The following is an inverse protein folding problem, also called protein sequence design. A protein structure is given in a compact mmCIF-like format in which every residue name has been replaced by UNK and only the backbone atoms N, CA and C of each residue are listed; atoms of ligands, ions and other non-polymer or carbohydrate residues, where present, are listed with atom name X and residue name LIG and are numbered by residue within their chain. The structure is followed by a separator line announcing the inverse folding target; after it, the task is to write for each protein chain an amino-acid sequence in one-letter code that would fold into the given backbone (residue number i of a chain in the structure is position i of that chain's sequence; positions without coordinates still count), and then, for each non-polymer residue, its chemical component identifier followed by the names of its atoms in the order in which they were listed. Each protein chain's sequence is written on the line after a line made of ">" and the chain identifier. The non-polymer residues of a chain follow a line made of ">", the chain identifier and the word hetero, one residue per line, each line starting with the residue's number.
data_IF_955322814520
#
_entry.id   IF_955322814520
#
_cell.length_a   1.000
_cell.length_b   1.000
_cell.length_c   1.000
_cell.angle_alpha   90.00
_cell.angle_beta   90.00
_cell.angle_gamma   90.00
#
_symmetry.space_group_name_H-M   'P 1'
#
loop_
_entity.id
_entity.type
_entity.pdbx_description
1 polymer ?
#
# COMPACT_ATOMS: atom_id res chain seq x y z
N UNK A 1 11.36 6.80 -9.65
CA UNK A 1 10.50 5.17 -10.37
C UNK A 1 10.03 5.52 -11.12
N UNK A 2 10.78 6.02 -12.70
CA UNK A 2 10.05 6.49 -14.15
C UNK A 2 10.45 5.33 -15.00
N UNK A 3 10.80 4.33 -15.29
CA UNK A 3 10.88 3.17 -16.31
C UNK A 3 10.01 2.02 -15.67
N UNK A 4 9.13 1.79 -15.90
CA UNK A 4 8.46 0.68 -15.95
C UNK A 4 8.58 -0.24 -16.53
N UNK A 5 8.68 -1.42 -16.54
CA UNK A 5 8.95 -2.38 -17.75
C UNK A 5 8.03 -2.57 -18.97
N UNK A 6 7.72 -2.45 -19.84
CA UNK A 6 6.50 -2.49 -20.72
C UNK A 6 6.11 -4.10 -20.57
N UNK A 7 4.58 -3.71 -19.93
CA UNK A 7 3.67 -4.98 -19.79
C UNK A 7 2.92 -5.15 -20.48
N UNK A 8 2.70 -5.85 -21.21
CA UNK A 8 1.49 -6.16 -22.18
C UNK A 8 -0.27 -6.60 -21.74
N UNK A 9 -0.01 -6.75 -20.29
CA UNK A 9 -1.05 -6.96 -19.73
C UNK A 9 -2.13 -5.83 -19.39
N UNK A 10 -1.20 -4.90 -18.98
CA UNK A 10 -1.85 -3.61 -18.70
C UNK A 10 -2.41 -2.27 -19.94
N UNK A 11 -2.88 -1.57 -19.59
CA UNK A 11 -3.18 -0.32 -20.55
C UNK A 11 -2.49 0.37 -21.14
N UNK A 12 -1.84 0.82 -21.68
CA UNK A 12 -1.13 2.05 -21.89
C UNK A 12 0.55 1.13 -22.05
N UNK A 13 0.48 -0.29 -22.20
CA UNK A 13 2.00 -0.49 -22.21
C UNK A 13 2.62 -0.52 -20.56
N UNK A 14 1.63 -0.66 -19.66
CA UNK A 14 2.37 0.31 -18.05
C UNK A 14 2.87 1.25 -18.47
N UNK A 15 2.75 1.97 -19.57
CA UNK A 15 3.42 3.41 -18.96
C UNK A 15 3.00 4.45 -18.71
N UNK A 16 1.98 4.89 -18.74
CA UNK A 16 1.10 6.09 -17.98
C UNK A 16 0.52 6.12 -16.76
N UNK A 17 1.06 5.60 -16.00
CA UNK A 17 0.52 5.77 -14.59
C UNK A 17 0.98 6.63 -13.52
N UNK A 18 -0.38 6.80 -12.94
CA UNK A 18 -0.85 7.83 -11.91
C UNK A 18 -0.97 7.48 -10.64
N UNK A 19 0.19 7.61 -9.85
CA UNK A 19 0.99 7.23 -8.33
C UNK A 19 -0.42 7.49 -7.33
N UNK A 20 -0.49 8.73 -7.49
CA UNK A 20 -1.62 9.33 -6.39
C UNK A 20 -2.88 8.50 -6.72
N UNK A 21 -3.41 8.28 -7.80
CA UNK A 21 -4.51 7.45 -8.14
C UNK A 21 -4.08 6.05 -8.39
N UNK A 22 -3.00 5.34 -8.30
CA UNK A 22 -3.11 4.35 -8.45
C UNK A 22 -3.52 3.49 -9.69
N UNK A 23 -3.71 4.22 -10.95
CA UNK A 23 -3.94 3.45 -11.88
C UNK A 23 -3.43 3.97 -13.60
N UNK A 24 -3.37 3.09 -14.17
CA UNK A 24 -3.07 3.04 -15.48
C UNK A 24 -4.25 3.70 -16.30
N UNK A 25 -3.19 4.57 -17.52
CA UNK A 25 -3.93 5.21 -18.27
C UNK A 25 -3.39 4.58 -19.97
N UNK A 26 -4.16 5.03 -21.08
CA UNK A 26 -4.34 3.91 -22.32
C UNK A 26 -3.19 5.19 -23.17
N UNK A 27 -2.90 6.37 -23.20
CA UNK A 27 -2.48 7.56 -23.88
C UNK A 27 -1.87 9.06 -22.67
N UNK A 28 -0.87 9.29 -22.86
CA UNK A 28 -0.30 10.70 -22.08
C UNK A 28 -1.34 11.51 -21.89
N UNK A 29 -2.08 11.88 -23.04
CA UNK A 29 -3.04 13.16 -23.36
C UNK A 29 -4.76 12.21 -21.77
N UNK A 30 -4.51 11.34 -21.95
CA UNK A 30 -5.39 10.55 -21.13
C UNK A 30 -4.87 11.03 -19.26
N UNK A 31 -3.75 10.76 -19.30
CA UNK A 31 -3.12 11.08 -18.26
C UNK A 31 -2.88 12.52 -17.62
N UNK A 32 -2.89 13.45 -18.37
CA UNK A 32 -2.53 14.54 -18.95
C UNK A 32 -3.72 15.25 -18.00
N UNK A 33 -5.06 15.02 -18.60
CA UNK A 33 -6.31 15.33 -18.08
C UNK A 33 -7.09 15.01 -17.06
N UNK A 34 -6.63 13.60 -16.65
CA UNK A 34 -6.38 12.86 -15.25
C UNK A 34 -6.07 14.07 -14.46
N UNK A 35 -4.99 14.20 -14.69
CA UNK A 35 -4.24 15.32 -13.33
C UNK A 35 -5.43 16.50 -13.00
N UNK A 36 -5.77 17.28 -14.15
CA UNK A 36 -6.66 18.81 -14.28
C UNK A 36 -7.95 17.51 -13.43
N UNK A 37 -8.56 17.08 -13.43
CA UNK A 37 -9.98 16.50 -13.04
C UNK A 37 -10.01 16.80 -11.72
N UNK A 38 -11.28 17.26 -11.42
CA UNK A 38 -11.47 16.66 -9.67
C UNK A 38 -11.72 15.54 -9.05
N UNK A 39 -11.47 14.86 -9.27
CA UNK A 39 -11.03 13.36 -9.29
C UNK A 39 -9.64 13.18 -8.08
N UNK A 40 -8.60 13.26 -9.19
CA UNK A 40 -7.00 13.02 -8.67
C UNK A 40 -6.76 14.87 -7.74
N UNK A 41 -7.60 15.85 -7.64
CA UNK A 41 -7.13 17.12 -7.09
C UNK A 41 -8.03 16.73 -5.78
N UNK A 42 -9.05 15.56 -5.85
CA UNK A 42 -9.69 15.29 -4.46
C UNK A 42 -8.40 14.45 -3.49
N UNK A 43 -8.16 13.24 -4.07
CA UNK A 43 -6.80 12.29 -4.04
C UNK A 43 -5.77 13.11 -3.44
N UNK A 44 -5.45 13.96 -3.74
CA UNK A 44 -4.02 14.79 -3.60
C UNK A 44 -4.64 15.42 -2.18
N UNK A 45 -5.92 15.83 -1.59
CA UNK A 45 -6.33 16.62 -0.14
C UNK A 45 -5.83 15.19 0.65
N UNK A 46 -6.70 14.42 0.33
CA UNK A 46 -6.78 12.81 1.01
C UNK A 46 -5.62 12.52 1.70
N UNK A 47 -4.64 12.21 0.56
CA UNK A 47 -3.14 12.16 0.61
C UNK A 47 -2.40 13.45 1.36
N UNK A 48 -2.84 14.16 2.07
CA UNK A 48 -1.92 15.07 2.40
C UNK A 48 -2.25 15.20 3.82
N UNK A 49 -4.08 14.29 4.44
CA UNK A 49 -4.41 14.05 5.93
C UNK A 49 -3.72 13.11 6.19
N UNK A 50 -3.59 13.19 7.19
CA UNK A 50 -3.19 11.79 7.98
C UNK A 50 -4.00 10.37 7.90
N UNK A 51 -3.05 9.31 6.89
CA UNK A 51 -4.23 8.12 7.24
C UNK A 51 -5.02 8.22 8.33
N UNK A 52 -5.89 7.71 8.43
CA UNK A 52 -6.68 7.04 9.77
C UNK A 52 -6.34 5.91 10.33
N UNK A 53 -5.79 6.11 11.67
CA UNK A 53 -5.38 5.35 12.75
C UNK A 53 -6.53 4.48 13.48
N UNK A 54 -5.87 3.32 13.73
CA UNK A 54 -6.65 2.05 14.18
C UNK A 54 -6.43 3.22 16.16
N UNK A 55 -6.04 3.50 16.28
CA UNK A 55 -5.62 4.29 17.54
C UNK A 55 -6.73 4.84 17.78
N UNK A 56 -6.58 5.58 16.54
CA UNK A 56 -7.63 7.01 17.25
C UNK A 56 -9.07 6.66 17.17
N UNK A 57 -9.43 5.41 16.41
CA UNK A 57 -10.60 4.88 16.84
C UNK A 57 -10.93 4.16 18.14
N UNK A 58 -9.66 3.75 18.22
CA UNK A 58 -9.73 2.85 19.84
C UNK A 58 -10.14 4.43 20.75
N UNK A 59 -9.26 5.52 20.68
CA UNK A 59 -9.25 6.46 21.96
C UNK A 59 -10.54 6.89 21.48
N UNK A 60 -11.82 7.00 20.57
CA UNK A 60 -13.17 7.83 20.32
C UNK A 60 -13.95 6.79 20.53
N UNK A 61 -13.53 5.50 20.77
CA UNK A 61 -14.50 4.17 21.21
C UNK A 61 -14.61 4.05 22.70
N UNK A 62 -13.74 4.70 23.04
CA UNK A 62 -13.49 4.82 24.66
C UNK A 62 -12.43 3.33 25.28
N UNK A 63 -12.21 2.99 23.93
CA UNK A 63 -11.29 1.71 24.34
C UNK A 63 -9.71 2.44 24.53
N UNK A 64 -9.51 2.81 25.80
CA UNK A 64 -8.16 3.21 25.72
C UNK A 64 -7.44 2.06 26.13
N UNK A 65 -6.76 1.23 25.07
CA UNK A 65 -5.38 0.38 25.43
C UNK A 65 -4.63 1.05 26.64
N UNK A 66 -4.29 0.22 27.73
CA UNK A 66 -3.74 0.34 28.69
C UNK A 66 -2.32 0.17 28.10
N UNK A 67 -1.60 0.70 27.46
CA UNK A 67 0.22 0.27 27.19
C UNK A 67 0.80 0.20 28.45
N UNK A 68 0.00 -1.15 28.99
CA UNK A 68 1.29 -1.23 30.22
C UNK A 68 2.87 -2.03 29.46
N UNK A 69 3.35 -1.40 29.71
CA UNK A 69 5.05 -0.99 28.87
C UNK A 69 5.34 -2.69 29.28
N UNK A 70 5.64 -3.30 28.21
CA UNK A 70 6.38 -4.44 28.33
C UNK A 70 8.06 -4.43 27.52
N UNK A 71 8.86 -4.17 28.47
CA UNK A 71 10.26 -3.88 28.54
C UNK A 71 11.00 -4.68 27.23
N UNK A 72 11.32 -3.78 26.78
CA UNK A 72 13.12 -4.75 26.18
C UNK A 72 13.08 -5.35 24.85
N UNK A 73 13.63 -5.53 23.38
CA UNK A 73 14.76 -5.67 24.04
C UNK A 73 14.68 -5.83 21.92
N UNK A 74 16.26 -5.06 21.25
CA UNK A 74 17.07 -4.96 19.85
C UNK A 74 16.59 -6.04 18.96
N UNK A 75 16.20 -5.68 17.98
CA UNK A 75 16.44 -6.65 16.47
C UNK A 75 17.96 -7.22 16.60
N UNK A 76 18.24 -7.78 15.73
CA UNK A 76 18.64 -7.87 14.44
C UNK A 76 17.97 -9.05 13.70
N UNK A 77 17.96 -8.56 12.46
CA UNK A 77 17.92 -9.54 10.95
C UNK A 77 18.44 -11.02 11.07
N UNK A 78 18.19 -11.89 10.74
CA UNK A 78 18.77 -12.93 9.66
C UNK A 78 18.05 -14.16 9.16
N UNK A 79 17.52 -13.88 7.57
CA UNK A 79 17.16 -15.49 7.32
C UNK A 79 17.16 -16.36 7.51
N UNK A 80 16.21 -17.25 7.40
CA UNK A 80 16.59 -18.54 7.03
C UNK A 80 14.97 -19.15 6.48
N UNK A 81 15.31 -19.34 5.02
CA UNK A 81 13.80 -20.08 4.57
C UNK A 81 14.00 -21.73 4.76
N UNK A 82 13.24 -21.68 4.80
CA UNK A 82 12.87 -23.67 5.33
C UNK A 82 11.73 -23.82 4.63
N UNK A 83 11.59 -24.56 3.42
CA UNK A 83 10.25 -25.24 3.18
C UNK A 83 9.36 -26.02 3.46
N UNK A 84 7.74 -26.37 3.15
CA UNK A 84 7.19 -27.33 3.62
C UNK A 84 6.96 -28.92 3.10
N UNK A 85 7.65 -29.78 4.23
CA UNK A 85 7.30 -31.14 3.44
C UNK A 85 6.37 -31.36 4.72
N UNK A 86 5.30 -31.91 4.38
CA UNK A 86 4.89 -32.88 3.13
C UNK A 86 4.60 -34.33 3.99
N UNK A 87 3.63 -34.96 4.46
CA UNK A 87 2.88 -36.06 4.28
C UNK A 87 3.64 -36.99 5.81
N UNK A 88 2.86 -37.07 6.34
CA UNK A 88 3.18 -39.09 7.13
C UNK A 88 1.74 -38.89 8.33
N UNK A 89 0.69 -39.64 7.45
CA UNK A 89 0.19 -40.99 7.71
C UNK A 89 -0.23 -41.02 9.80
N UNK A 90 -1.40 -41.09 10.16
CA UNK A 90 -1.59 -41.42 11.22
C UNK A 90 -2.59 -42.59 10.98
N UNK A 91 -2.00 -44.11 11.62
CA UNK A 91 -2.64 -45.13 11.31
C UNK A 91 -4.19 -45.39 11.35
#
# INVERSE_FOLDING_TARGET
>A
LEAQPIDYDLPGLGQHYCVECAKYYETDNALKSHWKSKVHKRRLKELKEPAYTIEESERAAGLARENKRATTTVVPSTASISAPDGDTMMS
#
